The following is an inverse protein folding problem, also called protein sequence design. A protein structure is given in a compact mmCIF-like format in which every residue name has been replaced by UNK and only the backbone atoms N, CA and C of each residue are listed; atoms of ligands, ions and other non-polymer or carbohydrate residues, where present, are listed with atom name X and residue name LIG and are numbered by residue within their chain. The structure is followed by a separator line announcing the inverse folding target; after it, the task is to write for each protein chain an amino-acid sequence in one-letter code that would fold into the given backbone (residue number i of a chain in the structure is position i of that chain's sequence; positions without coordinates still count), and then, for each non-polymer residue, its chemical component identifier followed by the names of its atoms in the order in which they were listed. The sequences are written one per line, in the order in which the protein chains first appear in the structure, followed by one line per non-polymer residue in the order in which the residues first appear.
data_IF_712114368634
#
_entry.id   IF_712114368634
#
_cell.length_a   1.000
_cell.length_b   1.000
_cell.length_c   1.000
_cell.angle_alpha   90.00
_cell.angle_beta   90.00
_cell.angle_gamma   90.00
#
_symmetry.space_group_name_H-M   'P 1'
#
loop_
_entity.id
_entity.type
_entity.pdbx_description
1 polymer ?
#
# COMPACT_ATOMS: atom_id res chain seq x y z
N UNK A 1 -35.51 74.66 17.28
CA UNK A 1 -34.54 74.37 18.04
C UNK A 1 -33.70 73.50 17.34
N UNK A 2 -32.40 73.88 17.55
CA UNK A 2 -30.93 73.71 16.00
C UNK A 2 -31.49 73.43 14.52
N UNK A 3 -30.38 74.24 14.17
CA UNK A 3 -29.14 74.45 13.94
C UNK A 3 -28.37 73.01 12.75
N UNK A 4 -28.15 73.16 11.63
CA UNK A 4 -26.64 73.01 11.21
C UNK A 4 -26.04 72.01 10.43
N UNK A 5 -25.64 72.20 9.02
CA UNK A 5 -24.09 71.58 8.41
C UNK A 5 -24.54 70.99 7.28
N UNK A 6 -24.47 70.90 6.19
CA UNK A 6 -23.45 70.21 4.83
C UNK A 6 -22.91 69.28 5.19
N UNK A 7 -22.34 67.90 4.54
CA UNK A 7 -21.36 68.07 3.94
C UNK A 7 -21.22 66.78 3.33
N UNK A 8 -20.15 66.62 2.79
CA UNK A 8 -19.67 66.63 0.81
C UNK A 8 -19.84 64.63 0.22
N UNK A 9 -20.18 64.24 -0.13
CA UNK A 9 -19.97 62.70 -0.76
C UNK A 9 -18.91 62.91 -0.92
N UNK A 10 -17.83 62.00 -0.74
CA UNK A 10 -16.64 61.77 -1.21
C UNK A 10 -16.87 60.20 -1.49
N UNK A 11 -16.82 59.64 -2.77
CA UNK A 11 -16.51 58.27 -2.79
C UNK A 11 -15.43 57.89 -2.54
N UNK A 12 -15.02 57.02 -1.63
CA UNK A 12 -13.98 56.23 -1.18
C UNK A 12 -14.33 55.18 -2.59
N UNK A 13 -13.74 54.74 -3.49
CA UNK A 13 -13.49 53.64 -4.21
C UNK A 13 -12.64 52.40 -3.33
N UNK A 14 -13.44 51.25 -2.69
CA UNK A 14 -12.75 50.28 -2.29
C UNK A 14 -12.07 49.49 -3.11
N UNK A 15 -10.82 49.72 -2.59
CA UNK A 15 -10.17 48.42 -3.30
C UNK A 15 -10.28 47.07 -2.87
N UNK A 16 -10.87 45.83 -3.27
CA UNK A 16 -11.63 44.86 -3.50
C UNK A 16 -10.09 44.28 -3.04
N UNK A 17 -9.05 43.96 -1.95
CA UNK A 17 -7.94 42.68 -2.62
C UNK A 17 -8.85 41.68 -2.24
N UNK A 18 -9.42 40.90 -3.69
CA UNK A 18 -9.36 39.29 -3.50
C UNK A 18 -8.13 38.85 -2.92
N UNK A 19 -8.13 38.62 -1.62
CA UNK A 19 -7.28 38.06 -1.00
C UNK A 19 -7.50 36.21 -1.49
N UNK A 20 -6.91 35.98 -2.49
CA UNK A 20 -6.77 34.68 -2.67
C UNK A 20 -5.76 34.14 -1.49
N UNK A 21 -6.62 32.90 -0.69
CA UNK A 21 -5.67 32.50 -0.06
C UNK A 21 -5.37 31.20 -0.79
N UNK A 22 -4.25 31.86 -0.74
CA UNK A 22 -3.05 30.70 -1.11
C UNK A 22 -3.16 29.64 -0.20
N UNK A 23 -2.54 28.30 -0.38
CA UNK A 23 -2.72 27.21 0.46
C UNK A 23 -1.48 28.01 1.30
N UNK A 24 -1.15 27.67 2.68
CA UNK A 24 -0.15 27.95 3.60
C UNK A 24 0.59 26.53 3.45
N UNK A 25 1.76 26.96 3.21
CA UNK A 25 3.22 26.42 3.31
C UNK A 25 2.80 25.39 4.20
N UNK A 26 3.20 23.86 3.28
CA UNK A 26 3.35 23.13 4.34
C UNK A 26 4.49 22.89 5.29
N UNK A 27 4.27 23.33 6.31
CA UNK A 27 5.43 23.12 7.26
C UNK A 27 6.03 21.49 7.32
N UNK A 28 6.91 21.19 7.10
CA UNK A 28 7.52 20.08 7.46
C UNK A 28 7.43 19.44 8.88
N UNK A 29 6.54 19.35 9.29
CA UNK A 29 6.21 18.33 10.52
C UNK A 29 5.91 17.26 10.40
N UNK A 30 6.58 16.37 11.27
CA UNK A 30 6.19 14.74 11.59
C UNK A 30 3.95 15.15 11.53
N UNK A 31 3.62 14.41 11.01
CA UNK A 31 2.78 14.28 10.75
C UNK A 31 2.29 12.45 11.49
N UNK A 32 0.96 12.43 11.97
CA UNK A 32 0.65 10.70 12.18
C UNK A 32 -1.13 10.96 11.81
N UNK A 33 -1.26 9.45 11.11
CA UNK A 33 -2.38 9.98 10.57
C UNK A 33 -3.12 8.40 11.11
N UNK A 34 -4.40 7.95 11.39
CA UNK A 34 -4.95 6.50 11.57
C UNK A 34 -6.00 6.55 11.50
N UNK A 35 -6.01 4.74 10.83
CA UNK A 35 -7.70 4.37 10.45
C UNK A 35 -7.84 3.30 11.72
N UNK A 36 -9.07 3.71 12.47
CA UNK A 36 -9.73 3.36 13.34
C UNK A 36 -11.21 2.36 13.14
N UNK A 37 -11.19 2.89 11.91
CA UNK A 37 -12.61 2.21 11.45
C UNK A 37 -12.65 0.72 11.03
N UNK A 38 -11.61 0.16 10.89
CA UNK A 38 -11.40 -0.95 10.17
C UNK A 38 -10.47 -0.92 8.95
N UNK A 39 -10.69 -1.93 8.18
CA UNK A 39 -9.81 -1.45 6.66
C UNK A 39 -11.25 -1.67 5.82
N UNK A 40 -10.37 -0.70 4.73
CA UNK A 40 -11.92 -0.56 3.44
C UNK A 40 -12.21 -1.57 2.80
N UNK A 41 -11.42 -2.37 2.57
CA UNK A 41 -11.33 -3.73 2.19
C UNK A 41 -10.37 -5.05 3.35
N UNK A 42 -11.38 -6.05 3.70
CA UNK A 42 -10.54 -7.28 3.54
C UNK A 42 -11.37 -8.29 3.47
N UNK A 43 -10.43 -9.61 3.25
CA UNK A 43 -10.90 -10.65 2.72
C UNK A 43 -10.07 -11.63 3.34
N UNK A 44 -10.66 -13.03 3.03
CA UNK A 44 -10.01 -14.33 3.47
C UNK A 44 -9.77 -14.76 1.93
N UNK A 45 -8.37 -15.07 2.02
CA UNK A 45 -7.90 -15.37 0.80
C UNK A 45 -7.23 -16.63 1.16
N UNK A 46 -8.63 -17.74 0.29
CA UNK A 46 -8.16 -19.06 0.42
C UNK A 46 -9.14 -19.14 -0.81
N UNK A 47 -8.92 -20.57 -1.60
CA UNK A 47 -9.30 -21.52 -3.00
C UNK A 47 -11.04 -22.16 -2.51
N UNK A 48 -11.29 -22.63 -0.86
CA UNK A 48 -12.12 -23.40 -0.74
C UNK A 48 -13.20 -22.56 0.42
N UNK A 49 -12.50 -20.95 -0.13
CA UNK A 49 -13.65 -20.13 0.87
C UNK A 49 -15.14 -19.33 -0.02
N UNK A 50 -15.75 -20.33 0.74
CA UNK A 50 -17.36 -20.31 -0.18
C UNK A 50 -18.13 -19.52 0.53
N UNK A 51 -17.76 -18.72 1.44
CA UNK A 51 -18.88 -17.83 1.96
C UNK A 51 -18.84 -15.89 1.21
N UNK A 52 -17.77 -16.20 0.16
CA UNK A 52 -17.59 -14.45 -0.23
C UNK A 52 -16.71 -14.12 0.12
N UNK A 53 -16.45 -13.15 -0.30
CA UNK A 53 -15.03 -12.08 0.25
C UNK A 53 -15.85 -10.57 0.95
N UNK A 54 -15.17 -10.46 1.71
CA UNK A 54 -15.84 -9.07 2.43
C UNK A 54 -16.64 -9.27 3.72
N UNK A 55 -17.38 -10.53 3.53
CA UNK A 55 -18.55 -11.21 3.88
C UNK A 55 -18.58 -11.84 5.44
N UNK A 56 -17.24 -11.81 5.72
CA UNK A 56 -16.72 -13.26 6.69
C UNK A 56 -16.53 -12.62 8.15
N UNK A 57 -17.09 -12.91 9.31
CA UNK A 57 -16.24 -12.58 10.44
C UNK A 57 -15.23 -12.85 11.02
N UNK A 58 -14.12 -13.65 9.97
CA UNK A 58 -12.71 -14.27 10.76
C UNK A 58 -12.23 -14.65 9.41
N UNK A 59 -10.59 -14.53 9.54
CA UNK A 59 -10.06 -14.61 8.16
C UNK A 59 -8.86 -15.78 9.31
N UNK A 60 -9.13 -16.86 8.79
CA UNK A 60 -7.51 -17.71 9.51
C UNK A 60 -6.60 -17.73 8.37
N UNK A 61 -5.17 -18.02 9.24
CA UNK A 61 -3.76 -18.13 8.59
C UNK A 61 -3.41 -19.14 9.36
N UNK A 62 -2.89 -20.12 7.98
CA UNK A 62 -2.55 -21.80 8.21
C UNK A 62 -1.90 -21.86 6.39
N UNK A 63 -0.87 -23.19 7.31
CA UNK A 63 -0.72 -23.81 6.19
C UNK A 63 -1.02 -25.24 6.06
N UNK A 64 -0.56 -25.71 4.87
CA UNK A 64 -0.73 -27.15 4.43
C UNK A 64 0.81 -27.39 4.10
N UNK A 65 1.21 -28.87 4.85
CA UNK A 65 2.42 -29.21 4.54
C UNK A 65 2.09 -30.99 4.42
N UNK A 66 2.99 -31.22 3.17
CA UNK A 66 3.17 -32.33 2.53
C UNK A 66 4.84 -32.60 2.62
N UNK A 67 5.27 -33.98 3.12
CA UNK A 67 6.65 -34.59 2.85
C UNK A 67 6.30 -35.49 1.75
N UNK A 68 7.54 -35.16 0.37
CA UNK A 68 7.54 -36.33 -0.92
C UNK A 68 8.54 -37.23 -0.08
N UNK A 69 8.18 -38.67 0.24
CA UNK A 69 8.07 -39.59 0.85
C UNK A 69 9.79 -39.84 -0.17
N UNK A 70 10.20 -39.74 -1.53
CA UNK A 70 11.32 -39.95 -2.31
C UNK A 70 12.29 -38.60 -2.12
N UNK A 71 12.11 -37.71 -1.45
CA UNK A 71 13.10 -36.43 -1.96
C UNK A 71 13.43 -36.20 -0.92
N UNK A 72 12.45 -36.46 0.69
CA UNK A 72 12.46 -36.10 1.97
C UNK A 72 12.12 -34.56 1.82
N UNK A 73 11.78 -33.81 1.08
CA UNK A 73 11.60 -32.47 0.51
C UNK A 73 10.10 -32.24 0.76
N UNK A 74 9.81 -31.13 1.42
CA UNK A 74 8.10 -30.00 0.72
C UNK A 74 7.61 -30.64 -0.52
N UNK A 75 6.33 -31.13 -0.73
CA UNK A 75 5.77 -31.47 -1.81
C UNK A 75 5.48 -29.63 -2.12
N UNK A 76 6.31 -29.41 -3.55
CA UNK A 76 5.78 -27.57 -4.01
C UNK A 76 4.63 -27.61 -3.94
N UNK A 77 4.38 -26.12 -3.62
CA UNK A 77 2.98 -25.91 -3.86
C UNK A 77 2.59 -24.89 -5.10
N UNK A 78 1.04 -24.46 -5.02
CA UNK A 78 0.84 -24.16 -6.86
C UNK A 78 0.21 -22.85 -6.53
N UNK A 79 -0.29 -22.26 -7.78
CA UNK A 79 -1.05 -21.21 -7.43
C UNK A 79 -2.57 -21.19 -7.40
N UNK A 80 -3.28 -22.48 -6.50
CA UNK A 80 -4.36 -22.24 -5.95
C UNK A 80 -4.36 -23.31 -4.60
N UNK A 81 -3.18 -23.77 -4.49
CA UNK A 81 -2.66 -24.59 -3.05
C UNK A 81 -1.67 -24.22 -2.79
N UNK A 82 -1.14 -22.91 -2.52
CA UNK A 82 0.07 -22.51 -2.04
C UNK A 82 0.58 -22.82 -0.58
N UNK A 83 1.74 -22.76 -0.48
CA UNK A 83 2.48 -22.91 1.13
C UNK A 83 1.93 -22.34 2.30
N UNK A 84 1.44 -21.14 1.79
CA UNK A 84 0.82 -19.93 2.70
C UNK A 84 -0.93 -20.26 2.26
N UNK A 85 -1.56 -21.20 2.76
CA UNK A 85 -2.63 -21.87 1.97
C UNK A 85 -3.88 -20.71 2.70
N UNK A 86 -4.02 -20.51 3.67
CA UNK A 86 -5.34 -19.25 4.22
C UNK A 86 -4.20 -18.12 4.59
N UNK A 87 -4.94 -17.16 3.79
CA UNK A 87 -4.22 -15.29 4.25
C UNK A 87 -5.06 -14.45 4.37
N UNK A 88 -4.98 -13.81 5.12
CA UNK A 88 -6.42 -12.57 5.70
C UNK A 88 -5.49 -11.43 5.01
N UNK A 89 -6.30 -10.98 3.87
CA UNK A 89 -6.23 -9.16 3.38
C UNK A 89 -6.50 -8.55 3.88
N UNK A 90 -5.70 -7.15 3.94
CA UNK A 90 -6.75 -5.97 4.72
C UNK A 90 -6.07 -4.46 3.62
N UNK A 91 -6.97 -3.89 3.60
CA UNK A 91 -6.64 -2.97 2.97
C UNK A 91 -7.05 -0.71 3.57
N UNK A 92 -6.19 -0.15 3.07
CA UNK A 92 -6.78 1.23 3.81
C UNK A 92 -6.71 2.19 2.61
N UNK A 93 -8.32 2.89 2.49
CA UNK A 93 -7.92 3.97 1.68
C UNK A 93 -7.24 5.24 2.83
N UNK A 94 -5.91 5.55 2.29
CA UNK A 94 -5.26 6.24 2.57
C UNK A 94 -5.31 7.96 2.25
N UNK A 95 -6.05 7.92 1.02
CA UNK A 95 -6.70 9.60 0.11
C UNK A 95 -7.39 10.33 1.17
N UNK A 96 -8.20 10.07 2.24
CA UNK A 96 -9.03 10.45 3.21
C UNK A 96 -8.23 11.08 4.29
N UNK A 97 -7.22 10.46 4.12
CA UNK A 97 -6.64 11.55 5.21
C UNK A 97 -4.84 11.93 4.58
N UNK A 98 -3.81 11.37 3.93
CA UNK A 98 -3.16 11.36 3.25
C UNK A 98 -3.38 12.49 2.10
N UNK A 99 -3.02 13.50 1.19
CA UNK A 99 -3.35 13.87 0.14
C UNK A 99 -2.13 13.36 -1.12
N UNK A 100 -2.44 12.69 -2.08
CA UNK A 100 -1.51 11.84 -2.61
C UNK A 100 -0.20 13.10 -3.27
N UNK A 101 0.80 12.46 -3.29
CA UNK A 101 1.87 13.18 -3.68
C UNK A 101 2.50 12.11 -5.70
N UNK A 102 2.56 13.17 -6.05
CA UNK A 102 3.14 12.99 -7.89
C UNK A 102 4.64 12.00 -7.99
N UNK A 103 5.11 12.55 -6.81
CA UNK A 103 6.47 11.52 -6.47
C UNK A 103 6.82 10.87 -5.24
N UNK A 104 6.22 9.49 -4.96
CA UNK A 104 6.26 8.60 -3.84
C UNK A 104 7.36 9.19 -2.81
N UNK A 105 8.53 9.48 -3.19
CA UNK A 105 9.61 9.33 -2.56
C UNK A 105 9.69 10.48 -1.92
N UNK A 106 8.97 11.58 -1.88
CA UNK A 106 8.75 12.91 -0.95
C UNK A 106 8.05 12.51 0.37
N UNK A 107 7.25 11.13 0.55
CA UNK A 107 7.19 10.70 1.82
C UNK A 107 8.50 10.43 2.73
N UNK A 108 8.47 10.62 3.70
CA UNK A 108 9.50 10.15 4.23
C UNK A 108 9.06 9.95 5.73
N UNK A 109 8.96 8.21 5.59
CA UNK A 109 8.20 7.22 6.24
C UNK A 109 9.15 7.55 7.90
N UNK A 110 8.41 7.57 8.98
CA UNK A 110 9.22 7.43 10.48
C UNK A 110 8.49 6.09 10.74
N UNK A 111 7.23 6.11 10.51
CA UNK A 111 6.83 4.82 11.24
C UNK A 111 5.65 4.18 10.72
N UNK A 112 5.38 2.82 10.24
CA UNK A 112 3.96 2.25 9.78
C UNK A 112 3.60 1.24 10.83
N UNK A 113 2.32 1.13 11.70
CA UNK A 113 1.88 0.38 12.54
C UNK A 113 0.28 -0.23 12.25
N UNK A 114 0.86 -1.20 12.07
CA UNK A 114 -1.08 -2.27 11.85
C UNK A 114 -1.55 -3.11 12.95
N UNK A 115 -2.16 -2.75 13.09
CA UNK A 115 -2.82 -3.41 14.67
C UNK A 115 -3.89 -4.58 14.24
N UNK A 116 -3.97 -5.83 14.89
CA UNK A 116 -5.07 -7.02 14.18
C UNK A 116 -5.12 -7.55 15.06
N UNK A 117 -6.56 -8.16 15.49
CA UNK A 117 -7.27 -8.86 16.39
C UNK A 117 -7.29 -10.35 15.76
N UNK A 118 -6.77 -10.78 16.79
CA UNK A 118 -7.00 -12.77 16.39
C UNK A 118 -7.94 -13.33 17.71
N UNK A 119 -9.00 -13.72 17.27
CA UNK A 119 -9.61 -14.95 17.88
C UNK A 119 -9.31 -16.10 17.86
N UNK A 120 -9.54 -16.97 19.31
CA UNK A 120 -9.49 -18.44 19.29
C UNK A 120 -10.46 -18.38 19.88
N UNK A 121 -11.24 -19.65 19.01
CA UNK A 121 -12.00 -21.22 19.46
C UNK A 121 -11.53 -21.74 20.71
N UNK A 122 -12.51 -22.20 21.61
CA UNK A 122 -12.20 -22.99 22.40
C UNK A 122 -11.45 -24.45 22.48
N UNK A 123 -10.30 -24.76 22.59
CA UNK A 123 -9.38 -26.02 23.35
C UNK A 123 -9.58 -27.34 22.81
N UNK A 124 -10.35 -27.63 21.67
CA UNK A 124 -10.54 -29.04 21.46
C UNK A 124 -9.45 -29.27 20.12
N UNK A 125 -8.48 -28.34 19.66
CA UNK A 125 -7.37 -28.80 18.95
C UNK A 125 -5.79 -28.27 18.66
N UNK A 126 -5.66 -28.06 20.17
CA UNK A 126 -4.01 -28.14 20.62
C UNK A 126 -4.24 -26.58 20.56
N UNK A 127 -2.94 -26.54 21.13
CA UNK A 127 -2.44 -24.90 21.77
C UNK A 127 -1.81 -24.21 20.81
N UNK A 128 -2.35 -22.52 20.63
CA UNK A 128 -1.64 -21.88 19.54
C UNK A 128 -0.74 -21.09 20.83
N UNK A 129 0.30 -21.20 20.49
CA UNK A 129 1.63 -20.87 20.93
C UNK A 129 2.34 -19.49 20.58
N UNK A 130 2.98 -18.67 21.59
CA UNK A 130 3.65 -17.28 20.95
C UNK A 130 5.02 -17.60 20.73
N UNK A 131 5.21 -16.81 19.61
CA UNK A 131 7.22 -16.34 19.48
C UNK A 131 6.90 -14.72 18.56
N UNK A 132 8.25 -14.64 18.79
CA UNK A 132 8.16 -13.26 18.30
C UNK A 132 9.78 -13.04 17.55
N UNK A 133 9.90 -14.52 17.44
CA UNK A 133 11.08 -14.90 16.29
C UNK A 133 10.45 -15.60 15.22
N UNK A 134 11.18 -14.76 13.87
CA UNK A 134 11.15 -15.36 12.93
C UNK A 134 11.36 -16.47 12.19
N UNK A 135 10.83 -17.59 11.61
CA UNK A 135 11.17 -19.19 11.17
C UNK A 135 11.79 -19.52 9.65
N UNK A 136 12.73 -20.23 9.98
CA UNK A 136 13.80 -20.02 8.26
C UNK A 136 12.36 -21.26 7.90
N UNK A 137 12.74 -21.42 6.40
CA UNK A 137 11.72 -22.93 5.53
C UNK A 137 12.75 -24.19 5.97
N UNK A 138 13.92 -24.09 6.59
CA UNK A 138 14.97 -25.17 6.50
C UNK A 138 14.33 -25.50 7.85
N UNK A 139 14.52 -24.71 9.14
CA UNK A 139 13.66 -25.09 10.39
C UNK A 139 12.85 -26.02 9.91
N UNK A 140 11.28 -25.38 9.51
CA UNK A 140 9.79 -26.03 9.04
C UNK A 140 10.39 -27.13 8.69
N UNK A 141 10.74 -27.42 7.86
CA UNK A 141 11.61 -29.01 6.50
C UNK A 141 11.75 -29.58 7.76
N UNK A 142 12.62 -29.37 9.02
CA UNK A 142 13.29 -30.27 9.97
C UNK A 142 12.03 -30.64 10.70
N UNK A 143 11.49 -29.89 11.44
CA UNK A 143 9.98 -30.11 12.27
C UNK A 143 9.67 -30.76 11.47
N UNK A 144 8.59 -30.78 10.26
CA UNK A 144 7.96 -31.51 9.32
C UNK A 144 8.39 -33.02 9.45
N UNK A 145 9.83 -33.09 9.07
CA UNK A 145 10.39 -34.27 8.47
C UNK A 145 10.38 -35.16 10.34
N UNK A 146 10.45 -34.23 10.85
CA UNK A 146 10.62 -35.53 12.37
C UNK A 146 8.75 -35.80 12.80
N UNK A 147 7.77 -35.13 11.57
CA UNK A 147 6.25 -35.49 11.95
C UNK A 147 5.90 -34.36 13.25
N UNK A 148 6.34 -33.83 14.16
CA UNK A 148 6.17 -32.88 15.16
C UNK A 148 6.36 -31.26 14.90
N UNK A 149 5.36 -30.88 13.57
CA UNK A 149 5.34 -29.37 13.61
C UNK A 149 4.54 -28.83 14.33
N UNK A 150 5.58 -28.17 15.12
CA UNK A 150 5.12 -26.81 16.42
C UNK A 150 4.04 -25.69 16.03
N UNK A 151 3.33 -26.00 17.22
CA UNK A 151 2.39 -24.46 16.88
C UNK A 151 2.49 -23.25 17.58
N UNK A 152 4.21 -23.36 17.87
CA UNK A 152 4.64 -21.87 17.81
C UNK A 152 5.27 -21.31 17.08
N UNK A 153 4.55 -20.45 16.34
CA UNK A 153 5.08 -20.03 14.84
C UNK A 153 4.68 -18.48 14.83
N UNK A 154 5.46 -17.71 14.16
CA UNK A 154 5.05 -16.50 13.93
C UNK A 154 4.06 -16.01 13.34
N UNK A 155 3.34 -14.63 13.57
CA UNK A 155 2.44 -14.39 12.95
C UNK A 155 3.38 -13.36 12.12
N UNK A 156 2.93 -13.23 10.73
CA UNK A 156 4.05 -12.55 9.39
C UNK A 156 2.70 -11.54 8.92
N UNK A 157 3.53 -10.37 8.63
CA UNK A 157 3.05 -9.17 7.87
C UNK A 157 4.06 -9.03 6.35
N UNK A 158 3.12 -9.12 5.54
CA UNK A 158 3.67 -8.67 4.10
C UNK A 158 2.86 -7.55 3.79
N UNK A 159 3.71 -7.30 2.66
CA UNK A 159 2.86 -6.43 1.27
C UNK A 159 1.96 -6.85 0.31
N UNK A 160 0.95 -6.55 -0.48
CA UNK A 160 0.24 -7.38 -1.44
C UNK A 160 0.80 -7.00 -2.87
N UNK A 161 0.66 -8.21 -3.69
CA UNK A 161 0.90 -8.33 -4.92
C UNK A 161 -0.16 -8.64 -5.61
N UNK A 162 -0.09 -7.94 -7.24
CA UNK A 162 -1.47 -7.93 -7.93
C UNK A 162 -1.23 -9.15 -8.60
N UNK A 163 -1.72 -9.94 -9.51
CA UNK A 163 -1.87 -10.60 -11.17
C UNK A 163 -2.92 -10.11 -11.93
N UNK A 164 -3.00 -11.05 -13.07
CA UNK A 164 -4.09 -11.41 -13.90
C UNK A 164 -4.62 -9.53 -14.35
N UNK A 165 -3.58 -8.66 -14.47
CA UNK A 165 -4.00 -7.20 -14.89
C UNK A 165 -4.80 -6.36 -13.72
N UNK A 166 -4.51 -6.64 -12.31
CA UNK A 166 -4.59 -6.30 -11.06
C UNK A 166 -3.48 -5.39 -10.88
N UNK A 167 -3.96 -4.02 -10.46
CA UNK A 167 -2.64 -3.09 -9.97
C UNK A 167 -2.99 -2.36 -9.09
N UNK A 168 -4.27 -2.41 -8.08
CA UNK A 168 -4.31 -2.20 -7.26
C UNK A 168 -5.67 -2.47 -6.31
N UNK A 169 -6.00 -1.52 -5.85
CA UNK A 169 -8.12 -1.44 -4.94
C UNK A 169 -9.00 -0.72 -4.75
N UNK A 170 -9.49 -1.27 -5.54
CA UNK A 170 -10.89 -0.53 -5.46
C UNK A 170 -11.28 0.11 -4.45
N UNK A 171 -11.55 1.03 -4.34
CA UNK A 171 -12.09 1.98 -2.89
C UNK A 171 -12.78 2.89 -2.98
N UNK A 172 -13.48 2.81 -5.05
CA UNK A 172 -14.47 3.86 -4.45
C UNK A 172 -14.91 5.00 -5.63
N UNK A 173 -13.30 4.74 -6.35
CA UNK A 173 -12.91 5.96 -7.29
C UNK A 173 -12.31 5.88 -8.53
N UNK A 174 -12.89 4.42 -8.86
CA UNK A 174 -12.02 3.79 -9.92
C UNK A 174 -12.57 4.02 -11.57
N UNK A 175 -11.79 4.98 -12.64
CA UNK A 175 -12.09 4.14 -13.79
C UNK A 175 -10.93 4.20 -14.77
N UNK A 176 -10.73 3.02 -14.98
CA UNK A 176 -9.76 2.92 -16.08
C UNK A 176 -8.62 1.73 -16.17
N UNK A 177 -8.63 1.10 -15.07
CA UNK A 177 -7.90 0.25 -14.58
C UNK A 177 -8.51 -1.06 -13.93
N UNK A 178 -7.69 -2.24 -13.82
CA UNK A 178 -8.68 -3.28 -13.26
C UNK A 178 -7.70 -3.63 -11.39
N UNK A 179 -9.07 -2.92 -10.84
CA UNK A 179 -8.68 -3.10 -9.67
C UNK A 179 -9.73 -3.88 -8.86
N UNK A 180 -8.66 -4.28 -7.43
CA UNK A 180 -9.50 -5.42 -6.26
C UNK A 180 -10.54 -4.50 -5.81
N UNK A 181 -11.64 -5.36 -5.69
CA UNK A 181 -12.78 -5.22 -4.74
C UNK A 181 -13.31 -6.19 -3.76
N UNK A 182 -13.91 -5.87 -3.13
CA UNK A 182 -14.45 -7.50 -2.34
C UNK A 182 -15.26 -8.04 -2.67
N UNK A 183 -16.09 -7.15 -3.80
CA UNK A 183 -16.88 -8.12 -4.97
C UNK A 183 -15.81 -9.03 -5.44
N UNK A 184 -14.16 -8.79 -5.73
CA UNK A 184 -13.93 -9.99 -6.23
C UNK A 184 -13.55 -10.68 -5.53
N UNK A 185 -13.62 -11.78 -6.01
CA UNK A 185 -13.21 -13.29 -5.00
C UNK A 185 -11.47 -13.19 -5.31
N UNK A 186 -10.65 -13.19 -4.27
CA UNK A 186 -9.66 -13.24 -4.35
C UNK A 186 -8.72 -14.28 -4.79
N UNK A 187 -9.53 -15.02 -5.10
CA UNK A 187 -9.02 -16.77 -5.94
C UNK A 187 -9.99 -16.69 -7.31
N UNK A 188 -10.61 -15.33 -7.93
CA UNK A 188 -10.72 -15.46 -9.07
C UNK A 188 -9.98 -15.79 -10.28
N UNK A 189 -8.52 -15.71 -10.40
CA UNK A 189 -7.69 -16.06 -11.09
C UNK A 189 -7.66 -16.76 -12.06
N UNK A 190 -7.38 -16.58 -13.13
CA UNK A 190 -7.04 -17.95 -14.09
C UNK A 190 -6.78 -19.32 -13.22
N UNK A 191 -7.75 -20.14 -13.52
CA UNK A 191 -7.41 -21.61 -12.94
C UNK A 191 -7.74 -21.67 -11.54
N UNK A 192 -8.14 -20.54 -10.87
CA UNK A 192 -9.15 -20.35 -9.86
C UNK A 192 -7.69 -20.22 -8.61
N UNK A 193 -7.05 -19.02 -9.42
CA UNK A 193 -5.45 -18.49 -8.65
C UNK A 193 -6.20 -17.19 -7.68
N UNK A 194 -4.82 -17.39 -7.03
CA UNK A 194 -4.94 -16.22 -6.22
C UNK A 194 -4.38 -14.57 -6.69
N UNK A 195 -5.37 -13.56 -6.72
CA UNK A 195 -5.61 -12.33 -7.61
C UNK A 195 -4.69 -11.80 -6.93
N UNK A 196 -4.65 -11.30 -5.83
CA UNK A 196 -3.51 -10.76 -4.41
C UNK A 196 -3.28 -11.73 -3.42
N UNK A 197 -1.76 -11.61 -3.31
CA UNK A 197 -0.64 -12.44 -3.12
C UNK A 197 0.16 -11.83 -2.09
N UNK A 198 0.66 -12.23 -0.45
CA UNK A 198 2.09 -11.67 -0.60
C UNK A 198 3.08 -11.44 -1.10
N UNK A 199 4.06 -10.37 -0.47
CA UNK A 199 5.18 -9.68 -1.47
C UNK A 199 6.49 -9.58 -0.49
N UNK A 200 7.36 -9.76 -1.07
CA UNK A 200 8.40 -9.23 -0.06
C UNK A 200 9.55 -8.51 -1.10
N UNK A 201 10.38 -7.80 -0.94
CA UNK A 201 11.28 -6.92 -1.56
C UNK A 201 12.52 -7.75 -1.92
N UNK A 202 12.98 -8.47 -2.79
CA UNK A 202 14.10 -8.95 -2.89
C UNK A 202 15.55 -8.75 -2.60
N UNK A 203 15.74 -7.36 -2.80
CA UNK A 203 17.26 -6.35 -2.49
C UNK A 203 17.59 -5.69 -3.87
N UNK A 204 17.05 -6.16 -4.57
CA UNK A 204 17.58 -5.08 -6.75
C UNK A 204 16.12 -4.64 -6.86
N UNK A 205 15.45 -4.09 -5.80
CA UNK A 205 14.70 -2.90 -6.42
C UNK A 205 13.06 -4.05 -7.00
N UNK A 206 12.56 -5.16 -6.77
CA UNK A 206 11.93 -5.64 -7.48
C UNK A 206 10.91 -6.61 -6.18
N UNK A 207 9.93 -6.88 -6.78
CA UNK A 207 9.10 -7.72 -5.39
C UNK A 207 9.12 -8.94 -5.75
N UNK A 208 9.01 -10.22 -4.82
CA UNK A 208 8.99 -11.73 -4.82
C UNK A 208 7.89 -12.22 -4.27
N UNK A 209 6.86 -13.03 -4.65
CA UNK A 209 5.55 -13.74 -4.55
C UNK A 209 6.39 -14.81 -3.35
N UNK A 210 6.00 -14.27 -2.05
CA UNK A 210 6.15 -15.27 -0.93
C UNK A 210 5.18 -16.44 -0.47
N UNK A 211 4.10 -16.63 -1.32
CA UNK A 211 2.75 -17.82 -1.13
C UNK A 211 3.71 -18.99 -0.99
N UNK A 212 4.62 -19.26 -1.98
CA UNK A 212 5.60 -20.33 -1.88
C UNK A 212 6.71 -20.59 -1.28
N UNK A 213 7.09 -19.71 -0.48
CA UNK A 213 8.50 -19.46 -0.37
C UNK A 213 9.06 -20.60 0.74
N UNK A 214 8.32 -21.08 1.38
CA UNK A 214 8.77 -22.96 2.43
C UNK A 214 8.69 -23.74 1.48
N UNK A 215 7.93 -23.93 0.56
CA UNK A 215 8.15 -25.21 -0.16
C UNK A 215 8.56 -24.78 -1.58
N UNK A 216 8.73 -23.79 -2.12
CA UNK A 216 9.00 -23.74 -3.30
C UNK A 216 8.08 -23.59 -4.35
N UNK A 217 7.89 -24.05 -5.44
CA UNK A 217 6.66 -24.22 -6.47
C UNK A 217 5.78 -22.66 -7.10
N UNK A 218 5.05 -22.73 -7.56
CA UNK A 218 4.40 -21.56 -8.36
C UNK A 218 4.65 -20.12 -7.38
N UNK A 219 5.23 -19.22 -8.63
CA UNK A 219 5.52 -17.72 -7.84
C UNK A 219 5.04 -16.92 -9.23
N UNK A 220 4.59 -15.99 -8.71
CA UNK A 220 3.84 -14.87 -9.86
C UNK A 220 5.14 -13.77 -10.47
N UNK A 221 6.42 -14.06 -9.56
CA UNK A 221 7.27 -13.02 -9.91
C UNK A 221 8.18 -13.65 -10.36
N UNK A 222 8.12 -14.71 -10.65
CA UNK A 222 9.32 -15.61 -11.34
C UNK A 222 8.66 -15.63 -13.20
N UNK A 223 10.00 -15.11 -13.85
CA UNK A 223 9.56 -15.23 -15.22
C UNK A 223 9.44 -16.82 -15.66
N UNK A 224 9.78 -17.90 -14.68
CA UNK A 224 9.15 -19.06 -14.98
C UNK A 224 8.21 -19.82 -14.07
N UNK A 225 7.28 -18.88 -13.78
CA UNK A 225 6.35 -19.33 -12.75
C UNK A 225 6.75 -20.26 -11.79
N UNK A 226 7.96 -20.13 -11.76
CA UNK A 226 8.67 -21.29 -10.42
C UNK A 226 9.57 -20.83 -9.87
N UNK A 227 9.57 -21.26 -8.56
CA UNK A 227 10.82 -20.71 -7.60
C UNK A 227 10.61 -22.25 -6.66
N UNK A 228 12.49 -21.86 -6.36
CA UNK A 228 13.05 -22.92 -4.94
C UNK A 228 12.45 -22.62 -3.40
N UNK A 229 12.50 -23.23 -2.38
CA UNK A 229 12.27 -23.02 -1.55
C UNK A 229 13.45 -21.78 -0.88
N UNK A 230 12.62 -21.06 -0.02
CA UNK A 230 13.90 -19.85 0.59
C UNK A 230 12.98 -19.53 1.75
N UNK A 231 13.86 -18.71 2.67
CA UNK A 231 13.25 -17.72 3.78
C UNK A 231 12.74 -16.45 3.12
N UNK A 232 11.31 -16.40 3.24
CA UNK A 232 11.29 -14.13 3.12
C UNK A 232 11.40 -14.24 4.40
N UNK A 233 11.81 -12.84 4.05
CA UNK A 233 11.39 -11.77 5.81
C UNK A 233 10.41 -11.30 5.55
N UNK A 234 9.56 -11.56 6.58
CA UNK A 234 8.06 -10.62 6.71
C UNK A 234 8.43 -9.44 7.12
N UNK A 235 7.51 -8.43 6.59
CA UNK A 235 8.22 -6.69 7.08
C UNK A 235 7.55 -6.90 8.69
N UNK A 236 6.73 -7.44 9.18
CA UNK A 236 6.71 -7.26 10.56
C UNK A 236 6.76 -9.02 11.16
N UNK A 237 6.95 -9.22 12.30
CA UNK A 237 6.14 -9.92 13.02
C UNK A 237 5.68 -9.92 14.21
N UNK A 238 4.48 -10.51 14.38
CA UNK A 238 3.30 -9.45 15.28
C UNK A 238 3.46 -9.98 16.27
N UNK A 239 3.36 -8.84 17.51
CA UNK A 239 4.21 -8.57 18.72
C UNK A 239 2.85 -8.80 19.42
N UNK A 240 2.16 -8.85 20.73
CA UNK A 240 1.56 -9.04 21.95
C UNK A 240 2.33 -9.23 23.36
N UNK A 241 1.43 -9.24 24.33
CA UNK A 241 1.77 -9.00 25.91
C UNK A 241 2.10 -9.95 26.53
N UNK A 242 1.54 -10.90 25.28
CA UNK A 242 1.98 -12.72 26.51
C UNK A 242 3.26 -12.87 26.47
N UNK A 243 4.09 -13.69 27.00
CA UNK A 243 5.28 -14.13 26.95
C UNK A 243 5.64 -15.60 26.01
N UNK A 244 6.47 -14.85 25.03
CA UNK A 244 6.86 -16.09 24.25
C UNK A 244 7.14 -17.51 25.16
N UNK A 245 6.53 -18.72 23.98
CA UNK A 245 6.34 -20.20 24.68
C UNK A 245 4.34 -20.22 25.00
N UNK A 246 4.06 -19.11 25.65
CA UNK A 246 2.74 -19.27 26.37
C UNK A 246 1.43 -19.46 25.40
N UNK A 247 0.61 -20.00 25.94
CA UNK A 247 -0.82 -20.24 24.98
C UNK A 247 -1.36 -19.08 25.17
N UNK A 248 -1.66 -18.84 23.76
CA UNK A 248 -2.47 -17.69 23.24
C UNK A 248 -3.99 -17.97 23.53
N UNK A 249 -4.63 -17.46 24.04
CA UNK A 249 -6.37 -17.84 23.93
C UNK A 249 -7.22 -16.35 24.70
N UNK A 250 -8.72 -16.67 23.54
CA UNK A 250 -9.61 -15.53 23.56
C UNK A 250 -9.50 -14.76 22.13
N UNK A 251 -9.33 -13.20 22.87
CA UNK A 251 -9.10 -12.26 21.58
C UNK A 251 -7.74 -11.49 21.99
N UNK A 252 -7.13 -11.54 20.70
CA UNK A 252 -5.58 -11.15 21.19
C UNK A 252 -5.38 -10.34 19.93
N UNK A 253 -4.97 -8.81 21.03
CA UNK A 253 -4.40 -7.78 20.21
C UNK A 253 -2.82 -8.21 19.36
N UNK A 254 -2.75 -7.99 17.99
CA UNK A 254 -0.92 -7.94 17.83
C UNK A 254 -0.79 -7.34 16.92
N UNK A 255 0.53 -6.17 17.53
CA UNK A 255 0.93 -5.21 16.67
C UNK A 255 2.01 -5.46 15.86
N UNK A 256 1.85 -5.02 14.61
CA UNK A 256 2.84 -5.57 13.17
C UNK A 256 3.47 -3.84 13.59
N UNK A 257 4.81 -3.80 13.56
CA UNK A 257 5.76 -2.29 13.20
C UNK A 257 6.36 -2.85 11.95
N UNK A 258 6.27 -2.27 10.72
CA UNK A 258 6.54 -2.63 10.11
C UNK A 258 8.46 -1.94 9.87
N UNK A 259 9.41 -3.04 9.63
CA UNK A 259 11.34 -2.87 9.64
C UNK A 259 11.28 -2.09 8.35
N UNK A 260 11.24 -0.62 8.00
CA UNK A 260 11.11 0.36 6.97
C UNK A 260 12.66 0.10 6.43
N UNK A 261 13.84 -0.71 7.15
CA UNK A 261 15.27 -0.98 6.47
C UNK A 261 15.21 -2.05 5.39
N UNK A 262 14.29 -2.82 5.63
CA UNK A 262 14.30 -4.24 4.68
C UNK A 262 13.90 -3.31 3.28
N UNK A 263 14.58 -4.54 2.53
CA UNK A 263 14.02 -4.34 0.82
C UNK A 263 13.09 -4.06 0.69
N UNK A 264 12.38 -2.56 -0.35
CA UNK A 264 11.36 -2.53 -0.66
C UNK A 264 10.14 -1.60 0.10
N UNK A 265 10.57 -1.82 0.98
CA UNK A 265 9.26 -2.28 2.56
C UNK A 265 9.20 -0.38 2.41
N UNK A 266 9.70 0.30 2.45
CA UNK A 266 9.73 2.21 2.70
C UNK A 266 9.14 2.30 1.26
N UNK A 267 9.44 1.89 0.08
CA UNK A 267 9.37 1.93 -1.20
C UNK A 267 7.71 1.59 -1.31
N UNK A 268 7.31 0.67 -1.10
CA UNK A 268 5.91 0.16 -1.33
C UNK A 268 4.91 1.48 -0.69
N UNK A 269 5.28 1.73 0.48
CA UNK A 269 4.47 2.22 1.54
C UNK A 269 4.19 3.87 0.67
N UNK A 270 5.75 4.21 0.69
CA UNK A 270 5.19 5.67 -0.30
C UNK A 270 4.88 5.01 -1.69
N UNK A 271 5.09 4.47 -2.58
CA UNK A 271 4.01 4.45 -3.69
C UNK A 271 2.76 3.83 -3.36
N UNK A 272 2.77 3.12 -2.22
CA UNK A 272 0.53 3.02 -1.88
C UNK A 272 0.46 4.74 -1.36
N UNK A 273 1.21 5.22 -0.99
CA UNK A 273 0.57 6.54 -0.02
C UNK A 273 0.23 7.59 -1.46
N UNK A 274 1.40 7.62 -2.41
CA UNK A 274 0.94 8.03 -4.10
C UNK A 274 -0.51 7.78 -4.18
N UNK A 275 -0.53 6.25 -4.60
CA UNK A 275 -1.70 5.62 -5.06
C UNK A 275 -2.96 5.90 -4.17
N UNK A 276 -3.03 6.55 -3.14
CA UNK A 276 -3.61 6.86 -2.20
C UNK A 276 -4.28 5.25 -1.60
N UNK A 277 -3.81 4.36 -1.66
CA UNK A 277 -4.33 2.99 -0.73
C UNK A 277 -3.38 2.41 -0.63
N UNK A 278 -2.82 1.61 0.53
CA UNK A 278 -2.44 0.43 0.91
C UNK A 278 -2.66 -0.70 1.45
N UNK A 279 -1.74 -1.67 1.18
CA UNK A 279 -2.53 -3.41 1.59
C UNK A 279 -1.45 -3.70 2.19
N UNK A 280 -1.78 -5.20 3.07
CA UNK A 280 -1.32 -5.74 3.51
C UNK A 280 -1.65 -7.22 3.76
N UNK A 281 -0.75 -8.30 3.89
CA UNK A 281 -1.23 -9.66 4.00
C UNK A 281 -0.30 -10.09 5.23
N UNK A 282 -1.82 -10.75 5.92
CA UNK A 282 -1.18 -11.28 7.18
C UNK A 282 -1.28 -12.97 6.88
N UNK A 283 -0.29 -13.47 7.04
CA UNK A 283 -0.32 -15.01 7.21
C UNK A 283 0.82 -15.58 8.50
N UNK A 284 0.40 -16.92 8.18
CA UNK A 284 1.36 -17.71 9.36
C UNK A 284 1.38 -19.02 8.81
N UNK A 285 2.41 -19.96 9.17
CA UNK A 285 2.79 -21.01 9.04
C UNK A 285 2.65 -22.38 10.13
N UNK A 286 1.18 -22.23 10.53
CA UNK A 286 -0.04 -23.13 11.64
C UNK A 286 -0.07 -23.81 10.90
N UNK A 287 -0.22 -25.45 11.05
CA UNK A 287 -0.38 -26.03 10.45
C UNK A 287 -2.06 -26.82 10.62
N UNK A 288 -2.47 -26.68 9.87
CA UNK A 288 -4.01 -27.22 9.47
C UNK A 288 -4.00 -28.60 9.72
N UNK A 289 -5.11 -28.92 10.23
CA UNK A 289 -5.81 -30.59 10.59
C UNK A 289 -6.92 -30.37 9.86
N UNK A 290 -7.62 -29.65 10.14
CA UNK A 290 -9.21 -29.05 9.37
C UNK A 290 -9.53 -27.72 8.67
N UNK A 291 -9.08 -28.64 7.25
CA UNK A 291 -9.34 -27.35 6.03
C UNK A 291 -10.66 -26.37 6.59
N UNK A 292 -10.45 -24.82 6.66
CA UNK A 292 -11.90 -23.99 6.82
C UNK A 292 -12.63 -23.94 7.77
N UNK A 293 -12.14 -24.26 8.77
CA UNK A 293 -12.92 -24.50 9.98
C UNK A 293 -12.52 -23.87 10.92
N UNK A 294 -13.34 -22.95 11.73
CA UNK A 294 -13.24 -22.46 13.11
C UNK A 294 -12.57 -23.16 13.84
N UNK A 295 -11.71 -22.80 14.70
CA UNK A 295 -10.76 -23.69 15.67
C UNK A 295 -10.00 -24.54 15.57
N UNK A 296 -8.81 -23.95 14.77
CA UNK A 296 -7.72 -25.14 14.55
C UNK A 296 -6.49 -24.57 15.63
N UNK A 297 -5.23 -25.22 15.42
CA UNK A 297 -4.11 -24.45 16.72
C UNK A 297 -3.53 -22.91 15.91
N UNK A 298 -4.06 -22.22 14.71
CA UNK A 298 -3.67 -21.73 13.90
C UNK A 298 -4.53 -19.86 14.12
N UNK A 299 -4.19 -18.66 14.08
CA UNK A 299 -4.68 -17.24 14.21
C UNK A 299 -6.38 -17.52 13.52
N UNK A 300 -7.11 -16.78 13.87
CA UNK A 300 -8.41 -16.43 13.45
C UNK A 300 -8.66 -14.74 13.35
N UNK A 301 -7.77 -14.12 12.41
CA UNK A 301 -8.46 -12.84 12.19
C UNK A 301 -9.75 -12.24 11.95
N UNK A 302 -10.05 -10.95 13.20
CA UNK A 302 -11.20 -10.80 12.65
C UNK A 302 -11.54 -9.44 11.66
N UNK A 303 -12.59 -9.65 10.86
CA UNK A 303 -12.60 -8.94 9.93
C UNK A 303 -13.60 -7.89 10.15
N UNK A 304 -13.89 -6.52 9.42
CA UNK A 304 -14.88 -5.67 9.83
C UNK A 304 -16.22 -6.44 10.12
N UNK A 305 -16.61 -6.86 9.28
CA UNK A 305 -18.11 -7.52 9.84
C UNK A 305 -18.49 -8.34 11.16
N UNK A 306 -17.04 -9.12 11.79
CA UNK A 306 -17.42 -9.14 12.63
C UNK A 306 -17.40 -8.76 14.09
N UNK A 307 -17.80 -7.51 14.01
CA UNK A 307 -17.88 -6.28 15.17
C UNK A 307 -18.92 -5.95 16.06
N UNK A 308 -19.64 -7.44 16.56
CA UNK A 308 -19.64 -7.07 18.11
C UNK A 308 -18.68 -6.39 18.80
N UNK A 309 -18.45 -5.05 18.89
CA UNK A 309 -17.08 -4.26 19.98
C UNK A 309 -15.94 -3.67 19.11
N UNK A 310 -15.90 -3.34 18.12
CA UNK A 310 -14.50 -3.05 17.66
C UNK A 310 -13.51 -3.56 17.79
N UNK A 311 -13.15 -4.84 17.21
CA UNK A 311 -11.96 -5.50 17.59
C UNK A 311 -11.41 -5.52 16.27
N UNK A 312 -11.46 -5.28 14.98
CA UNK A 312 -10.81 -5.23 13.69
C UNK A 312 -9.35 -4.77 13.63
N UNK A 313 -9.13 -4.57 12.75
CA UNK A 313 -7.23 -3.91 12.09
C UNK A 313 -7.24 -2.41 11.99
N UNK A 314 -6.59 -1.93 12.75
CA UNK A 314 -6.50 -0.45 12.11
C UNK A 314 -5.36 -0.15 12.21
N UNK A 315 -4.67 0.58 11.05
CA UNK A 315 -3.56 1.21 10.67
C UNK A 315 -2.95 2.92 11.06
N UNK A 316 -1.90 2.58 11.77
CA UNK A 316 -1.12 3.90 11.80
C UNK A 316 -0.15 5.09 10.87
N UNK A 317 0.25 5.22 10.25
CA UNK A 317 1.47 6.30 9.89
C UNK A 317 1.61 7.46 10.56
N UNK A 318 3.11 7.85 10.46
CA UNK A 318 3.63 8.52 11.01
C UNK A 318 4.79 8.89 9.70
N UNK A 319 4.68 10.54 9.31
CA UNK A 319 5.27 10.28 7.86
C UNK A 319 5.65 12.19 8.22
N UNK A 320 6.55 12.49 7.06
CA UNK A 320 6.67 13.77 7.35
C UNK A 320 6.87 13.98 5.21
N UNK A 321 5.83 14.93 4.65
CA UNK A 321 6.18 15.53 3.33
C UNK A 321 7.59 16.20 3.14
N UNK A 322 8.10 15.91 2.05
CA UNK A 322 9.58 16.54 2.20
C UNK A 322 8.92 17.85 1.15
N UNK A 323 9.21 19.24 1.06
CA UNK A 323 9.19 19.97 0.09
C UNK A 323 9.95 20.10 -1.12
N UNK A 324 9.20 20.17 -2.47
CA UNK A 324 10.15 20.29 -3.34
C UNK A 324 10.33 21.64 -3.71
N UNK A 325 11.62 21.52 -3.86
CA UNK A 325 12.95 23.30 -4.00
C UNK A 325 11.84 23.76 -5.11
N UNK A 326 11.54 24.74 -5.04
CA UNK A 326 10.87 25.56 -6.24
C UNK A 326 9.51 25.72 -7.02
N UNK A 327 8.75 24.50 -5.74
CA UNK A 327 7.23 24.29 -5.95
C UNK A 327 6.74 25.61 -4.51
N UNK A 328 6.61 26.75 -4.93
CA UNK A 328 6.33 27.94 -3.66
C UNK A 328 4.51 27.69 -3.98
N UNK A 329 4.01 27.80 -4.76
CA UNK A 329 2.25 27.16 -4.70
C UNK A 329 2.59 26.12 -3.78
N UNK A 330 2.80 25.24 -3.57
CA UNK A 330 2.97 23.76 -2.97
C UNK A 330 1.74 22.80 -3.40
N UNK A 331 1.82 22.38 -4.59
CA UNK A 331 1.11 22.04 -5.80
C UNK A 331 1.67 20.60 -5.99
N UNK A 332 3.00 20.33 -5.78
CA UNK A 332 3.90 19.15 -6.24
C UNK A 332 3.96 19.54 -7.59
N UNK A 333 4.05 20.55 -7.97
CA UNK A 333 4.44 20.52 -9.41
C UNK A 333 6.21 22.01 -8.83
N UNK A 334 6.93 21.99 -9.98
CA UNK A 334 7.98 23.36 -10.46
C UNK A 334 7.16 23.75 -11.64
N UNK A 335 6.94 24.70 -11.98
CA UNK A 335 5.63 25.35 -13.13
C UNK A 335 5.73 26.68 -13.02
N UNK A 336 5.73 27.21 -14.03
CA UNK A 336 5.53 28.48 -14.28
C UNK A 336 4.42 29.58 -13.06
N UNK A 337 3.38 28.58 -12.26
CA UNK A 337 2.90 29.18 -11.52
C UNK A 337 3.82 29.65 -9.87
N UNK A 338 4.38 28.87 -9.99
CA UNK A 338 5.91 28.83 -9.05
C UNK A 338 6.57 30.46 -8.93
N UNK A 339 6.95 30.79 -10.10
CA UNK A 339 7.67 31.79 -10.83
C UNK A 339 6.48 33.00 -10.24
N UNK A 340 5.10 33.16 -10.71
CA UNK A 340 4.20 33.88 -10.39
C UNK A 340 4.21 34.52 -8.80
N UNK A 341 3.99 33.62 -7.92
CA UNK A 341 4.41 33.13 -6.33
C UNK A 341 5.61 34.06 -5.72
N UNK A 342 6.41 33.26 -6.23
CA UNK A 342 8.03 34.23 -6.44
C UNK A 342 7.96 35.67 -6.58
N UNK A 343 7.69 36.39 -8.11
CA UNK A 343 7.36 37.66 -8.64
C UNK A 343 6.52 38.17 -7.41
N UNK A 344 5.09 37.81 -6.81
CA UNK A 344 4.33 38.18 -5.74
C UNK A 344 4.87 38.86 -4.31
N UNK A 345 5.82 38.13 -4.40
CA UNK A 345 6.44 37.87 -2.79
C UNK A 345 7.76 38.57 -2.90
N UNK A 346 8.28 39.20 -4.09
CA UNK A 346 10.07 39.33 -3.93
C UNK A 346 10.01 40.25 -3.24
N UNK A 347 10.80 40.83 -2.13
CA UNK A 347 11.45 42.05 -1.36
C UNK A 347 10.67 41.91 -0.08
N UNK A 348 9.71 40.46 0.41
CA UNK A 348 9.79 40.41 1.72
C UNK A 348 10.23 39.41 2.48
N UNK A 349 10.14 39.53 3.72
CA UNK A 349 10.64 38.96 4.78
C UNK A 349 9.91 37.82 5.17
N UNK A 350 10.24 36.44 5.50
CA UNK A 350 9.31 35.51 5.85
C UNK A 350 9.87 34.65 7.03
N UNK A 351 9.28 33.65 7.48
CA UNK A 351 10.10 32.55 8.19
C UNK A 351 11.34 32.15 7.59
N UNK A 352 12.26 31.83 7.73
CA UNK A 352 13.53 30.65 6.97
C UNK A 352 12.57 29.92 6.12
N UNK A 353 12.63 29.55 4.88
CA UNK A 353 12.13 28.47 4.64
C UNK A 353 10.36 28.11 4.07
N UNK A 354 9.74 29.50 4.16
CA UNK A 354 8.28 29.25 3.60
C UNK A 354 7.95 30.46 2.82
N UNK A 355 6.79 29.75 2.39
CA UNK A 355 6.59 30.64 1.03
C UNK A 355 7.33 30.44 0.01
N UNK A 356 7.77 31.72 -0.98
CA UNK A 356 8.86 31.99 -1.83
C UNK A 356 10.15 31.94 -1.59
N UNK A 357 10.83 31.54 -0.41
CA UNK A 357 12.27 31.69 0.16
C UNK A 357 12.70 30.09 0.02
N UNK A 358 13.10 29.86 -1.29
CA UNK A 358 13.82 28.44 -1.73
C UNK A 358 15.02 28.33 -0.86
N UNK A 359 15.71 28.96 -0.90
CA UNK A 359 17.03 29.14 -0.15
C UNK A 359 17.51 29.16 1.71
N UNK A 360 15.92 29.51 2.25
CA UNK A 360 15.99 29.66 3.78
C UNK A 360 16.61 30.62 4.48
N UNK A 361 17.08 31.75 3.57
CA UNK A 361 17.33 33.03 4.22
C UNK A 361 16.47 33.98 5.31
N UNK A 362 15.50 33.48 5.14
CA UNK A 362 14.07 34.52 5.46
C UNK A 362 13.82 35.96 4.44
N UNK A 363 14.67 35.74 3.28
CA UNK A 363 14.29 36.91 2.73
C UNK A 363 13.45 36.43 1.13
N UNK A 364 12.84 36.93 0.50
CA UNK A 364 12.36 36.26 -0.98
C UNK A 364 13.21 37.36 -1.96
N UNK A 365 14.02 37.26 -2.50
CA UNK A 365 15.03 37.84 -3.25
C UNK A 365 15.40 36.83 -4.82
N UNK A 366 16.60 37.19 -5.43
CA UNK A 366 17.14 37.24 -6.73
C UNK A 366 17.58 35.42 -6.62
N UNK A 367 18.26 35.08 -5.05
CA UNK A 367 18.42 33.79 -4.31
C UNK A 367 17.60 32.72 -5.22
N UNK A 368 15.99 33.29 -4.52
CA UNK A 368 15.22 31.88 -4.63
C UNK A 368 14.31 31.39 -6.06
N UNK A 369 14.48 33.12 -6.87
CA UNK A 369 14.88 33.00 -8.35
C UNK A 369 15.59 31.78 -9.17
N UNK A 370 16.78 31.64 -8.43
CA UNK A 370 17.64 30.63 -8.80
C UNK A 370 17.59 28.96 -8.38
N UNK A 371 17.06 28.66 -7.18
CA UNK A 371 16.33 27.37 -6.58
C UNK A 371 15.51 27.25 -7.90
N UNK A 372 14.02 28.26 -7.83
CA UNK A 372 13.03 27.89 -9.05
C UNK A 372 13.35 27.38 -10.27
N UNK A 373 14.66 28.04 -10.76
CA UNK A 373 14.86 28.30 -12.28
C UNK A 373 15.55 26.92 -12.59
N UNK A 374 16.24 26.55 -11.20
CA UNK A 374 17.25 25.43 -11.02
C UNK A 374 16.67 23.98 -11.17
N UNK A 375 15.12 24.11 -10.40
CA UNK A 375 14.59 23.03 -10.34
C UNK A 375 13.50 22.96 -11.52
N UNK A 376 13.01 24.08 -12.47
CA UNK A 376 12.41 24.16 -13.29
C UNK A 376 13.31 23.58 -14.52
N UNK A 377 14.01 24.09 -14.51
CA UNK A 377 15.00 23.23 -15.64
C UNK A 377 15.32 21.88 -15.66
N UNK A 378 15.52 21.30 -14.31
CA UNK A 378 15.39 20.03 -13.91
C UNK A 378 14.17 19.16 -14.34
N UNK A 379 12.90 19.46 -14.28
CA UNK A 379 11.43 18.96 -14.73
C UNK A 379 11.54 18.18 -16.06
N UNK A 380 11.40 17.02 -16.11
CA UNK A 380 11.39 16.31 -17.28
C UNK A 380 9.81 16.95 -18.13
N UNK A 381 10.48 17.72 -19.22
CA UNK A 381 9.29 18.71 -20.60
C UNK A 381 8.61 17.37 -20.85
N UNK A 382 7.43 16.69 -20.47
CA UNK A 382 6.71 15.75 -20.69
C UNK A 382 6.80 16.08 -22.09
N UNK A 383 7.60 15.36 -23.36
CA UNK A 383 7.77 15.23 -25.15
C UNK A 383 6.32 15.26 -25.76
N UNK A 384 5.97 16.66 -26.09
CA UNK A 384 4.67 16.95 -26.93
C UNK A 384 4.95 16.07 -27.97
N UNK A 385 3.51 15.14 -28.27
CA UNK A 385 3.74 14.39 -29.58
C UNK A 385 3.69 15.65 -30.56
N UNK A 386 5.03 15.37 -31.43
CA UNK A 386 5.42 16.13 -33.01
C UNK A 386 4.61 16.41 -33.50
N UNK A 387 4.31 17.39 -34.16
CA UNK A 387 3.11 17.58 -35.63
C UNK A 387 3.07 16.24 -36.36
N UNK A 388 5.12 16.13 -36.93
CA UNK A 388 4.90 15.06 -37.61
C UNK A 388 4.21 13.49 -37.25
N UNK A 389 4.17 13.38 -36.29
CA UNK A 389 3.41 12.17 -36.26
C UNK A 389 1.64 11.79 -36.33
N UNK A 390 1.40 13.10 -36.10
CA UNK A 390 0.14 13.17 -36.24
C UNK A 390 -0.11 13.06 -38.16
N UNK A 391 1.08 13.54 -38.87
CA UNK A 391 0.87 13.33 -40.50
C UNK A 391 1.21 12.24 -40.39
N UNK A 392 1.79 11.45 -40.02
CA UNK A 392 2.70 10.14 -40.17
C UNK A 392 1.43 9.10 -39.83
N UNK A 393 0.21 9.20 -38.88
CA UNK A 393 -1.20 8.59 -38.84
C UNK A 393 -1.97 9.18 -39.87
N UNK A 394 -2.27 10.22 -40.34
CA UNK A 394 -3.30 10.85 -41.22
C UNK A 394 -2.70 9.91 -42.49
N UNK A 395 -1.62 9.81 -43.05
CA UNK A 395 -0.49 8.82 -44.07
C UNK A 395 -0.69 7.79 -44.12
N UNK A 396 -0.59 7.26 -43.07
CA UNK A 396 -1.31 5.31 -42.57
C UNK A 396 -2.60 5.62 -43.18
N UNK A 397 -3.62 6.42 -43.00
CA UNK A 397 -4.95 5.84 -42.80
C UNK A 397 -5.58 6.08 -44.25
N UNK A 398 -4.74 7.02 -44.94
CA UNK A 398 -5.29 7.59 -46.37
C UNK A 398 -4.27 6.05 -47.51
N UNK A 399 -2.93 5.37 -46.62
CA UNK A 399 -2.66 4.37 -47.80
C UNK A 399 -3.99 2.86 -47.31
N UNK A 400 -4.52 2.86 -46.46
CA UNK A 400 -5.36 1.64 -45.95
C UNK A 400 -6.89 2.03 -46.60
N UNK A 401 -7.19 3.11 -47.11
CA UNK A 401 -8.05 3.53 -48.14
C UNK A 401 -7.76 3.28 -49.29
N UNK A 402 -7.15 3.67 -49.99
CA UNK A 402 -6.50 3.27 -51.49
C UNK A 402 -6.42 1.50 -51.75
N UNK A 403 -6.23 0.68 -50.76
CA UNK A 403 -6.45 -0.74 -50.51
C UNK A 403 -7.86 -1.28 -50.78
N UNK A 404 -9.00 -0.72 -50.30
CA UNK A 404 -10.11 -0.98 -50.35
C UNK A 404 -10.54 -1.02 -51.74
N UNK A 405 -10.06 -1.65 -52.92
CA UNK A 405 -11.06 -1.63 -54.23
C UNK A 405 -11.57 -2.51 -54.07
N UNK A 406 -13.54 -2.94 -54.59
CA UNK A 406 -14.51 -3.92 -54.44
C UNK A 406 -13.83 -4.56 -55.46
N UNK A 407 -13.81 -5.95 -55.40
CA UNK A 407 -13.97 -7.17 -56.59
C UNK A 407 -15.37 -7.12 -57.22
N UNK A 408 -15.65 -6.35 -58.37
CA UNK A 408 -16.56 -6.78 -59.16
C UNK A 408 -16.37 -8.33 -59.95
N UNK A 409 -17.95 -8.69 -59.33
CA UNK A 409 -18.41 -10.16 -60.23
C UNK A 409 -17.88 -11.45 -60.61
#
# INVERSE_FOLDING_TARGET
MQLIRMIRQTTAAAFLLNAIALPAAVCCGETTETWTGGADIDAWVYTNNDSGSGSRFQSPTFTDLSIDPETNQFVRGNATGASRLGMALMAFQTSDQIAPANDPTRYRIESVKVTAWARRAPLSSGDLLYTDQPLSHIDLLTEAQSGNVSSQKPFELFGVGFRDGYEGFDLGNASGDLLYSEASEPYSGEGGSYIAYPIAGDGEGQYIDVSNSYTGGFSATSPTEQTDPFTAAPWAIGKTAAAVGSVLAGNINFTFELDLSLPGVAQYVQESLSDGSIGFMLSSMHRTGVMGQSGGAYPEWRMREGASGQLFASLAIEYSLLAIPGDYDGNGFVEQADYDVWSQAYGSTVTPSTGADGNGDGFIDAADYSVWRDAFAGSPVLAVPEPTACLTAILALANLSLLRRPRTA
#
